data_IF_493014478380
#
_entry.id   IF_493014478380
#
_cell.length_a   1.000
_cell.length_b   1.000
_cell.length_c   1.000
_cell.angle_alpha   90.00
_cell.angle_beta   90.00
_cell.angle_gamma   90.00
#
_symmetry.space_group_name_H-M   'P 1'
#
loop_
_entity.id
_entity.type
_entity.pdbx_description
1 polymer ?
#
# COMPACT_ATOMS: atom_id res chain seq x y z
N UNK A 1 -26.43 15.59 -3.25
CA UNK A 1 -25.77 15.49 -2.20
C UNK A 1 -26.13 13.94 -1.52
N UNK A 2 -24.89 13.00 -2.10
CA UNK A 2 -25.21 11.67 -1.87
C UNK A 2 -23.55 11.46 -0.44
N UNK A 3 -23.98 11.88 0.58
CA UNK A 3 -22.51 11.28 1.24
C UNK A 3 -22.62 9.66 1.07
N UNK A 4 -21.55 9.44 0.16
CA UNK A 4 -20.95 8.12 0.50
C UNK A 4 -20.51 7.80 1.35
N UNK A 5 -20.90 7.34 2.75
CA UNK A 5 -19.98 6.51 3.71
C UNK A 5 -20.11 5.50 3.33
N UNK A 6 -18.27 4.77 3.09
CA UNK A 6 -18.04 3.68 3.42
C UNK A 6 -18.69 3.30 4.53
N UNK A 7 -19.43 2.71 4.53
CA UNK A 7 -20.58 1.39 5.19
C UNK A 7 -19.04 1.18 5.84
N UNK A 8 -18.69 1.42 7.33
CA UNK A 8 -17.53 0.63 8.00
C UNK A 8 -17.95 -0.71 8.62
N UNK A 9 -17.95 -1.30 7.64
CA UNK A 9 -18.35 -3.09 8.17
C UNK A 9 -16.36 -3.86 8.31
N UNK A 10 -16.20 -2.90 9.63
CA UNK A 10 -14.95 -3.29 10.59
C UNK A 10 -15.18 -5.08 10.46
N UNK A 11 -15.14 -5.83 10.05
CA UNK A 11 -14.75 -7.36 10.17
C UNK A 11 -13.14 -6.63 11.14
N UNK A 12 -12.91 -7.49 12.43
CA UNK A 12 -11.63 -7.17 12.82
C UNK A 12 -10.71 -8.62 12.04
N UNK A 13 -10.04 -8.47 11.48
CA UNK A 13 -9.30 -9.19 10.80
C UNK A 13 -8.28 -9.98 12.19
N UNK A 14 -8.17 -10.87 12.28
CA UNK A 14 -7.10 -12.23 12.80
C UNK A 14 -6.54 -11.86 11.68
N UNK A 15 -4.85 -11.69 12.29
CA UNK A 15 -3.60 -11.41 11.43
C UNK A 15 -3.61 -13.01 11.54
N UNK A 16 -2.86 -13.72 10.60
CA UNK A 16 -2.50 -15.53 10.98
C UNK A 16 -0.55 -14.70 11.31
N UNK A 17 -0.09 -15.83 11.84
CA UNK A 17 1.26 -15.55 11.59
C UNK A 17 2.10 -15.64 10.26
N UNK A 18 3.14 -15.05 10.14
CA UNK A 18 3.75 -15.33 9.11
C UNK A 18 4.42 -16.59 9.09
N UNK A 19 4.30 -17.47 7.67
CA UNK A 19 5.05 -18.63 7.65
C UNK A 19 6.44 -18.19 7.23
N UNK A 20 7.29 -19.61 7.83
CA UNK A 20 8.65 -19.20 7.15
C UNK A 20 9.13 -20.90 6.72
N UNK A 21 10.39 -21.27 6.49
CA UNK A 21 11.70 -22.31 6.48
C UNK A 21 10.55 -23.18 6.76
N UNK A 22 10.57 -23.65 7.62
CA UNK A 22 9.86 -24.96 8.96
C UNK A 22 8.27 -24.79 8.46
N UNK A 23 7.49 -23.72 8.03
CA UNK A 23 6.22 -23.52 8.05
C UNK A 23 5.48 -24.70 6.78
N UNK A 24 4.68 -25.74 7.08
CA UNK A 24 3.95 -26.39 6.02
C UNK A 24 2.89 -24.82 4.98
N UNK A 25 3.21 -25.90 3.79
CA UNK A 25 1.99 -24.67 2.92
C UNK A 25 0.80 -24.84 3.49
N UNK A 26 -0.26 -23.91 3.01
CA UNK A 26 -1.69 -24.08 3.38
C UNK A 26 -2.87 -25.02 2.20
N UNK A 27 -3.40 -25.73 2.22
CA UNK A 27 -4.29 -26.24 1.01
C UNK A 27 -3.76 -25.31 -0.36
N UNK A 28 -3.12 -25.90 -1.35
CA UNK A 28 -3.17 -24.77 -2.61
C UNK A 28 -4.10 -25.10 -3.56
N UNK A 29 -4.40 -24.20 -4.43
CA UNK A 29 -5.46 -24.71 -5.39
C UNK A 29 -6.83 -25.60 -4.75
N UNK A 30 -7.55 -24.72 -3.87
CA UNK A 30 -8.28 -25.28 -3.18
C UNK A 30 -9.65 -24.78 -3.44
N UNK A 31 -10.02 -24.00 -4.54
CA UNK A 31 -10.38 -22.78 -4.85
C UNK A 31 -10.64 -21.86 -3.69
N UNK A 32 -10.01 -22.08 -2.66
CA UNK A 32 -9.95 -20.87 -1.79
C UNK A 32 -9.05 -19.63 -2.44
N UNK A 33 -9.43 -18.42 -2.08
CA UNK A 33 -8.80 -17.61 -2.76
C UNK A 33 -7.76 -17.18 -1.58
N UNK A 34 -6.36 -16.85 -2.16
CA UNK A 34 -5.32 -16.11 -1.12
C UNK A 34 -4.45 -15.12 -1.55
N UNK A 35 -4.40 -14.54 0.11
CA UNK A 35 -3.18 -13.43 -0.53
C UNK A 35 -2.15 -13.75 0.15
N UNK A 36 -1.17 -13.85 -0.86
CA UNK A 36 0.22 -14.35 0.12
C UNK A 36 0.83 -12.63 0.01
N UNK A 37 1.35 -12.26 1.12
CA UNK A 37 1.72 -10.96 1.42
C UNK A 37 3.28 -11.12 2.21
N UNK A 38 3.46 -10.01 2.81
CA UNK A 38 4.77 -9.51 4.18
C UNK A 38 3.88 -8.05 4.75
N UNK A 39 3.98 -8.38 6.22
CA UNK A 39 3.50 -7.14 6.92
C UNK A 39 4.53 -5.79 6.88
N UNK A 40 5.19 -6.57 6.31
CA UNK A 40 6.57 -4.86 6.08
C UNK A 40 6.71 -4.30 4.80
N UNK A 41 6.23 -5.05 3.93
CA UNK A 41 6.02 -4.97 2.51
C UNK A 41 4.99 -3.92 2.41
N UNK A 42 5.15 -2.40 1.57
CA UNK A 42 4.55 -1.52 1.45
C UNK A 42 3.64 -1.92 0.08
N UNK A 43 4.44 -2.83 -1.27
CA UNK A 43 3.49 -3.14 -2.40
C UNK A 43 2.62 -4.58 -2.00
N UNK A 44 2.94 -4.93 -0.33
CA UNK A 44 1.23 -6.28 0.21
C UNK A 44 0.56 -5.29 0.44
N UNK A 45 0.94 -4.30 1.22
CA UNK A 45 -0.19 -3.03 1.99
C UNK A 45 -0.73 -3.00 0.51
N UNK A 46 -0.83 -2.21 -0.32
CA UNK A 46 -1.49 -1.88 -1.56
C UNK A 46 -2.56 -2.82 -1.61
N UNK A 47 -2.35 -4.15 -1.97
CA UNK A 47 -3.32 -5.12 -1.94
C UNK A 47 -4.37 -5.67 -0.85
N UNK A 48 -3.46 -5.49 0.37
CA UNK A 48 -4.11 -5.54 1.21
C UNK A 48 -5.37 -4.04 2.01
N UNK A 49 -5.11 -2.74 1.86
CA UNK A 49 -5.87 -1.91 1.73
C UNK A 49 -7.19 -2.22 1.09
N UNK A 50 -7.14 -2.54 -0.54
CA UNK A 50 -7.51 -2.95 -1.35
C UNK A 50 -9.01 -3.47 -1.26
N UNK A 51 -8.25 -4.95 -0.45
CA UNK A 51 -9.10 -6.05 0.06
C UNK A 51 -9.85 -5.55 1.34
N UNK A 52 -9.50 -4.49 2.32
CA UNK A 52 -10.05 -4.40 3.50
C UNK A 52 -11.20 -3.63 3.35
N UNK A 53 -10.53 -2.18 2.71
CA UNK A 53 -11.82 -1.39 1.97
C UNK A 53 -12.74 -2.01 1.51
N UNK A 54 -12.87 -3.09 0.19
CA UNK A 54 -13.30 -3.61 -0.29
C UNK A 54 -14.65 -4.17 0.54
N UNK A 55 -14.25 -4.85 1.93
CA UNK A 55 -14.89 -5.53 2.85
C UNK A 55 -14.75 -7.19 2.32
N UNK A 56 -13.59 -7.83 1.97
CA UNK A 56 -13.19 -8.70 1.04
C UNK A 56 -12.47 -10.02 2.44
N UNK A 57 -12.55 -9.52 3.81
CA UNK A 57 -11.99 -10.15 4.60
C UNK A 57 -12.34 -11.89 4.69
N UNK A 58 -13.65 -12.17 4.39
CA UNK A 58 -13.94 -13.43 4.53
C UNK A 58 -13.93 -14.21 2.95
N UNK A 59 -14.06 -12.98 2.14
CA UNK A 59 -13.25 -14.11 0.79
C UNK A 59 -11.90 -13.96 0.27
N UNK A 60 -11.38 -13.30 0.68
CA UNK A 60 -10.08 -13.37 0.30
C UNK A 60 -8.86 -13.35 1.83
N UNK A 61 -8.37 -14.48 1.79
CA UNK A 61 -7.48 -15.02 2.68
C UNK A 61 -6.41 -14.68 2.83
N UNK A 62 -5.62 -14.12 4.07
CA UNK A 62 -4.53 -13.30 4.24
C UNK A 62 -3.39 -15.08 4.42
N UNK A 63 -2.32 -14.88 3.43
CA UNK A 63 -0.74 -15.66 4.02
C UNK A 63 0.23 -15.08 3.73
N UNK A 64 0.41 -14.54 5.03
CA UNK A 64 1.70 -13.81 5.63
C UNK A 64 2.90 -14.33 5.31
N UNK A 65 3.98 -14.49 4.70
CA UNK A 65 5.36 -15.34 4.36
C UNK A 65 6.50 -14.53 4.64
N UNK A 66 7.30 -15.02 5.51
CA UNK A 66 8.52 -14.07 6.20
C UNK A 66 9.60 -14.10 4.86
N UNK A 67 9.66 -12.99 4.54
CA UNK A 67 10.52 -12.78 3.76
C UNK A 67 12.40 -12.97 4.02
N UNK A 68 12.97 -12.97 5.25
CA UNK A 68 14.15 -13.30 5.27
C UNK A 68 14.45 -14.70 5.89
N UNK A 69 13.12 -15.42 5.98
CA UNK A 69 13.17 -17.34 6.14
C UNK A 69 11.95 -17.95 5.23
N UNK A 70 11.92 -17.35 3.90
CA UNK A 70 11.40 -17.88 2.70
C UNK A 70 10.53 -19.22 2.99
N UNK A 71 9.70 -19.42 3.52
CA UNK A 71 9.09 -21.49 2.52
C UNK A 71 9.81 -21.60 1.31
N UNK A 72 10.10 -22.34 0.99
CA UNK A 72 10.64 -23.13 -0.49
C UNK A 72 9.67 -23.46 -1.22
N UNK A 73 8.57 -24.02 -0.54
CA UNK A 73 6.78 -24.65 -0.87
C UNK A 73 6.32 -23.33 -1.55
N UNK A 74 6.48 -22.10 -1.53
CA UNK A 74 6.37 -20.46 -1.88
C UNK A 74 6.82 -20.47 -3.06
N UNK A 75 7.91 -20.54 -3.56
CA UNK A 75 8.74 -20.64 -4.59
C UNK A 75 8.25 -21.86 -5.57
N UNK A 76 8.50 -22.69 -5.07
CA UNK A 76 8.43 -23.89 -5.34
C UNK A 76 6.68 -24.36 -6.53
N UNK A 77 5.97 -24.08 -5.93
CA UNK A 77 4.60 -24.39 -5.76
C UNK A 77 3.60 -23.07 -6.25
N UNK A 78 4.10 -22.04 -5.61
CA UNK A 78 2.90 -21.09 -5.42
C UNK A 78 2.87 -20.16 -5.92
N UNK A 79 4.34 -19.63 -6.65
CA UNK A 79 5.01 -18.36 -7.25
C UNK A 79 6.42 -18.35 -8.00
N UNK A 80 7.06 -18.58 -8.75
CA UNK A 80 7.87 -18.79 -8.84
C UNK A 80 8.78 -17.86 -9.07
N UNK A 81 8.23 -16.48 -8.90
CA UNK A 81 9.57 -15.31 -9.18
C UNK A 81 9.32 -14.97 -7.46
N UNK A 82 9.19 -15.25 -6.42
CA UNK A 82 8.96 -15.28 -5.46
C UNK A 82 9.30 -14.03 -4.67
N UNK A 83 8.16 -13.37 -5.05
CA UNK A 83 7.98 -12.40 -4.68
C UNK A 83 6.52 -11.88 -4.50
N UNK A 84 6.12 -10.99 -3.36
CA UNK A 84 4.92 -10.79 -2.55
C UNK A 84 4.81 -9.27 -3.20
N UNK A 85 3.07 -8.93 -3.48
CA UNK A 85 2.24 -9.77 -3.22
C UNK A 85 1.63 -10.64 -4.22
N UNK A 86 1.51 -11.42 -3.84
CA UNK A 86 0.56 -12.21 -5.05
C UNK A 86 -0.69 -12.97 -4.84
N UNK A 87 -1.95 -12.87 -5.43
CA UNK A 87 -2.76 -13.66 -5.26
C UNK A 87 -3.31 -14.96 -6.24
N UNK A 88 -3.88 -15.94 -5.21
CA UNK A 88 -4.40 -17.74 -5.72
C UNK A 88 -5.84 -17.01 -5.70
N UNK A 89 -6.05 -16.67 -7.28
CA UNK A 89 -7.48 -17.04 -7.24
C UNK A 89 -7.77 -18.04 -8.46
N UNK A 90 -9.15 -18.98 -8.26
CA UNK A 90 -9.64 -19.40 -9.24
C UNK A 90 -8.35 -20.56 -10.16
N UNK A 91 -7.67 -21.26 -9.00
CA UNK A 91 -6.56 -21.85 -9.56
C UNK A 91 -5.58 -21.14 -9.80
N UNK A 92 -5.01 -19.85 -10.11
CA UNK A 92 -3.95 -19.04 -11.11
C UNK A 92 -3.75 -18.22 -9.86
N UNK A 93 -2.15 -18.25 -9.93
CA UNK A 93 -1.60 -17.28 -9.00
C UNK A 93 -1.34 -15.89 -10.34
N UNK A 94 -1.09 -14.74 -9.67
CA UNK A 94 -0.71 -13.67 -10.64
C UNK A 94 -0.19 -12.61 -9.30
N UNK A 95 0.99 -11.92 -9.49
CA UNK A 95 1.75 -10.76 -8.83
C UNK A 95 1.79 -9.49 -9.38
N UNK A 96 2.42 -8.60 -9.18
CA UNK A 96 2.61 -7.05 -9.05
C UNK A 96 1.35 -6.29 -8.60
N UNK A 97 1.81 -5.31 -7.55
CA UNK A 97 1.18 -5.13 -6.58
C UNK A 97 -0.10 -4.02 -7.38
N UNK A 98 0.35 -2.89 -8.63
CA UNK A 98 -0.60 -2.39 -9.23
C UNK A 98 -2.00 -3.19 -9.91
N UNK A 99 -1.23 -4.43 -10.61
CA UNK A 99 -2.21 -5.09 -11.50
C UNK A 99 -2.98 -6.21 -10.41
N UNK A 100 -2.56 -6.07 -9.37
CA UNK A 100 -3.55 -6.79 -8.21
C UNK A 100 -4.77 -5.42 -7.44
N UNK A 101 -4.41 -4.53 -7.50
CA UNK A 101 -4.90 -3.39 -6.90
C UNK A 101 -6.34 -3.32 -7.56
N UNK A 102 -6.02 -3.46 -9.13
CA UNK A 102 -6.98 -3.22 -10.03
C UNK A 102 -8.01 -4.82 -10.49
N UNK A 103 -7.19 -5.44 -10.15
CA UNK A 103 -7.62 -6.69 -10.13
C UNK A 103 -8.89 -7.30 -9.39
N UNK A 104 -8.72 -7.15 -8.23
CA UNK A 104 -9.14 -7.16 -6.53
C UNK A 104 -10.47 -6.17 -7.27
N UNK A 105 -10.29 -4.91 -7.28
CA UNK A 105 -11.15 -4.04 -7.65
C UNK A 105 -12.12 -4.21 -9.21
N UNK A 106 -11.72 -5.01 -10.35
CA UNK A 106 -12.72 -5.49 -10.86
C UNK A 106 -13.30 -6.94 -10.79
N UNK A 107 -12.87 -7.86 -10.06
CA UNK A 107 -12.88 -9.26 -9.90
C UNK A 107 -13.72 -9.23 -8.85
N UNK A 108 -14.06 -8.64 -7.76
CA UNK A 108 -14.46 -8.53 -6.57
C UNK A 108 -15.98 -7.58 -6.52
N UNK A 109 -16.87 -8.02 -5.57
CA UNK A 109 -18.10 -6.88 -5.59
C UNK A 109 -17.42 -5.83 -4.41
N UNK A 110 -18.18 -4.45 -4.26
CA UNK A 110 -18.07 -3.62 -3.36
C UNK A 110 -17.57 -2.69 -3.99
N UNK A 111 -17.30 -1.20 -3.44
CA UNK A 111 -17.07 0.32 -4.18
C UNK A 111 -15.68 -0.28 -5.06
N UNK A 112 -16.75 0.88 -5.91
CA UNK A 112 -15.42 0.81 -7.23
C UNK A 112 -14.26 2.10 -6.64
N UNK A 113 -12.58 1.40 -6.77
CA UNK A 113 -12.23 2.69 -6.62
C UNK A 113 -11.81 3.68 -7.97
N UNK A 114 -12.01 3.28 -8.49
CA UNK A 114 -12.25 4.18 -10.31
C UNK A 114 -13.47 4.94 -10.50
N UNK A 115 -13.02 6.19 -10.88
CA UNK A 115 -13.99 7.46 -10.84
C UNK A 115 -14.58 6.98 -12.44
N UNK A 116 -15.94 7.43 -12.59
CA UNK A 116 -16.46 7.49 -14.07
C UNK A 116 -15.96 8.34 -14.67
N UNK A 117 -15.83 9.75 -13.78
CA UNK A 117 -15.36 10.76 -14.75
C UNK A 117 -13.87 11.08 -15.76
N UNK A 118 -13.86 10.92 -16.85
CA UNK A 118 -12.89 10.69 -17.63
C UNK A 118 -11.55 11.63 -17.42
N UNK A 119 -12.02 12.70 -16.87
CA UNK A 119 -10.68 13.23 -16.47
C UNK A 119 -9.93 12.95 -15.32
N UNK A 120 -10.78 12.88 -13.99
CA UNK A 120 -10.22 12.00 -13.09
C UNK A 120 -9.65 10.77 -13.42
N UNK A 121 -10.00 10.40 -14.29
CA UNK A 121 -9.39 8.49 -14.57
C UNK A 121 -7.99 8.73 -15.38
N UNK A 122 -8.21 9.76 -16.68
CA UNK A 122 -6.60 9.85 -16.89
C UNK A 122 -5.98 10.05 -16.02
N UNK A 123 -5.89 11.50 -15.20
CA UNK A 123 -5.11 11.80 -13.96
C UNK A 123 -5.02 10.99 -13.10
N UNK A 124 -5.66 9.60 -12.53
CA UNK A 124 -5.46 8.60 -11.94
C UNK A 124 -4.57 7.34 -12.51
N UNK A 125 -4.25 7.14 -13.79
CA UNK A 125 -3.18 6.77 -14.89
C UNK A 125 -2.21 7.30 -14.92
N UNK A 126 -1.97 8.36 -14.74
CA UNK A 126 -1.05 9.44 -14.36
C UNK A 126 0.05 9.52 -13.06
N UNK A 127 -0.81 9.15 -12.39
CA UNK A 127 -0.62 9.45 -10.71
C UNK A 127 -0.07 7.53 -10.67
N UNK A 128 -1.07 6.97 -10.75
CA UNK A 128 -0.39 5.59 -10.59
C UNK A 128 0.90 5.20 -11.05
N UNK A 129 1.31 5.58 -12.88
CA UNK A 129 2.31 5.36 -13.40
C UNK A 129 3.63 6.27 -12.47
N UNK A 130 3.69 7.31 -12.03
CA UNK A 130 4.26 8.38 -11.53
C UNK A 130 5.33 7.74 -10.25
N UNK A 131 4.09 6.52 -9.82
CA UNK A 131 4.28 6.54 -8.44
C UNK A 131 5.55 5.47 -7.99
N UNK A 132 5.27 4.67 -9.12
CA UNK A 132 6.41 3.54 -9.35
C UNK A 132 7.86 3.74 -10.24
N UNK A 133 7.09 4.37 -10.94
CA UNK A 133 8.55 5.15 -12.07
C UNK A 133 9.34 6.56 -11.70
N UNK A 134 8.77 6.95 -10.69
CA UNK A 134 9.59 8.36 -10.49
C UNK A 134 9.62 8.61 -8.74
N UNK A 135 8.20 8.59 -8.16
CA UNK A 135 7.93 9.21 -6.45
C UNK A 135 8.83 8.01 -5.68
N UNK A 136 8.41 6.95 -5.78
CA UNK A 136 9.37 5.67 -4.98
C UNK A 136 10.55 5.85 -4.95
N UNK A 137 11.09 5.19 -6.19
CA UNK A 137 12.49 5.01 -6.64
C UNK A 137 13.45 7.10 -6.10
N UNK A 138 12.58 7.83 -6.53
CA UNK A 138 13.58 9.10 -6.22
C UNK A 138 13.60 9.54 -5.00
N UNK A 139 12.09 8.88 -3.92
CA UNK A 139 12.31 9.67 -2.73
C UNK A 139 13.67 8.36 -1.90
N UNK A 140 13.32 7.48 -2.72
CA UNK A 140 14.76 6.26 -1.87
C UNK A 140 15.80 6.55 -2.30
N UNK A 141 15.79 6.94 -3.66
CA UNK A 141 17.23 7.85 -3.99
C UNK A 141 17.75 8.74 -3.22
N UNK A 142 17.14 9.74 -2.74
CA UNK A 142 17.32 10.69 -1.27
C UNK A 142 17.92 10.41 -0.55
N UNK A 143 17.63 9.54 -0.15
CA UNK A 143 18.57 8.91 1.35
C UNK A 143 19.67 8.66 1.55
N UNK A 144 20.20 8.60 0.39
CA UNK A 144 21.81 8.40 -0.05
C UNK A 144 22.40 9.41 -0.03
N UNK A 145 21.72 10.68 -0.88
CA UNK A 145 22.88 12.29 -0.75
C UNK A 145 21.61 13.24 -0.23
N UNK A 146 20.77 13.86 -0.84
CA UNK A 146 20.02 15.17 -0.41
C UNK A 146 18.60 14.80 -0.15
N UNK A 147 18.05 14.19 1.10
CA UNK A 147 16.94 14.09 1.35
C UNK A 147 15.93 15.35 1.40
N UNK A 148 16.53 16.16 1.65
CA UNK A 148 15.68 17.72 1.79
C UNK A 148 15.33 18.11 0.27
N UNK A 149 16.62 18.24 -0.32
CA UNK A 149 16.32 18.85 -1.73
C UNK A 149 15.62 17.42 -2.74
N UNK A 150 15.51 16.78 -2.91
CA UNK A 150 15.68 15.61 -3.68
C UNK A 150 14.69 14.80 -3.48
N UNK A 151 14.34 14.79 -2.15
CA UNK A 151 12.51 14.43 -1.61
C UNK A 151 11.43 15.41 -1.82
N UNK A 152 11.91 16.63 -1.44
CA UNK A 152 10.72 17.92 -1.31
C UNK A 152 10.41 18.04 -2.58
N UNK A 153 10.70 17.52 -3.44
CA UNK A 153 10.57 18.05 -5.37
C UNK A 153 9.49 17.16 -5.67
N UNK A 154 9.51 16.07 -4.88
CA UNK A 154 8.20 14.68 -4.84
C UNK A 154 7.11 15.53 -4.04
N UNK A 155 7.26 15.67 -3.02
CA UNK A 155 5.99 15.88 -1.84
C UNK A 155 5.42 16.87 -2.30
N UNK A 156 5.87 18.20 -3.23
CA UNK A 156 5.81 19.55 -3.39
C UNK A 156 4.54 18.81 -4.86
N UNK A 157 5.08 18.14 -5.89
CA UNK A 157 4.17 17.14 -6.74
C UNK A 157 3.37 16.59 -6.07
N UNK A 158 3.15 16.02 -5.22
CA UNK A 158 1.56 15.27 -4.25
C UNK A 158 1.19 16.20 -3.67
N UNK A 159 1.71 17.24 -3.15
CA UNK A 159 0.61 18.71 -2.84
C UNK A 159 -0.09 19.17 -3.56
N UNK A 160 0.36 19.73 -5.20
CA UNK A 160 0.04 19.92 -6.59
C UNK A 160 -1.16 19.18 -6.91
N UNK A 161 -0.76 17.71 -6.98
CA UNK A 161 -1.59 16.77 -7.73
C UNK A 161 -2.99 16.94 -6.06
N UNK A 162 -2.79 17.24 -5.25
CA UNK A 162 -3.79 16.53 -4.35
C UNK A 162 -4.80 18.37 -4.57
N UNK A 163 -4.63 19.13 -5.37
CA UNK A 163 -5.01 20.02 -5.34
C UNK A 163 -5.60 20.49 -6.17
N UNK A 164 -5.40 19.34 -7.82
CA UNK A 164 -6.15 19.67 -8.93
C UNK A 164 -7.63 19.83 -8.78
N UNK A 165 -8.40 18.60 -8.08
CA UNK A 165 -9.57 18.52 -7.79
C UNK A 165 -9.96 19.05 -6.43
N UNK A 166 -10.58 19.82 -6.05
CA UNK A 166 -11.07 20.71 -4.80
C UNK A 166 -12.36 19.83 -4.11
N UNK A 167 -12.57 18.92 -4.77
CA UNK A 167 -14.09 18.52 -4.39
C UNK A 167 -14.44 17.02 -3.05
N UNK A 168 -12.73 16.80 -2.49
CA UNK A 168 -12.38 16.11 -0.91
C UNK A 168 -10.92 16.53 -0.78
N UNK A 169 -10.89 15.58 0.18
CA UNK A 169 -9.44 15.23 0.38
C UNK A 169 -8.23 14.76 0.30
N UNK A 170 -8.89 13.52 -0.85
CA UNK A 170 -8.35 12.57 -1.94
C UNK A 170 -7.74 13.18 -3.00
N UNK A 171 -6.75 12.53 -3.81
CA UNK A 171 -6.37 12.63 -5.12
C UNK A 171 -6.94 12.95 -5.89
N UNK A 172 -8.36 12.12 -6.34
CA UNK A 172 -9.23 12.40 -7.21
C UNK A 172 -10.69 13.37 -6.42
N UNK A 173 -10.62 13.62 -5.31
CA UNK A 173 -11.74 14.53 -4.55
C UNK A 173 -12.24 13.47 -3.87
N UNK A 174 -12.63 12.09 -4.15
CA UNK A 174 -12.77 10.83 -3.56
C UNK A 174 -11.82 9.62 -3.02
N UNK A 175 -11.79 8.78 -2.58
CA UNK A 175 -10.77 7.82 -1.90
C UNK A 175 -10.92 7.27 -3.65
N UNK A 176 -9.63 6.72 -3.71
CA UNK A 176 -9.73 6.21 -4.91
C UNK A 176 -8.19 4.64 -5.17
N UNK A 177 -8.03 4.05 -5.93
CA UNK A 177 -6.73 3.56 -6.24
C UNK A 177 -5.70 4.04 -6.45
N UNK A 178 -5.80 5.45 -6.63
CA UNK A 178 -4.60 6.32 -6.35
C UNK A 178 -4.13 6.62 -4.66
N UNK A 179 -5.17 6.63 -4.13
CA UNK A 179 -4.91 6.47 -2.89
C UNK A 179 -4.84 5.97 -2.22
N UNK A 180 -4.57 4.34 -2.44
CA UNK A 180 -4.71 2.80 -1.85
C UNK A 180 -2.35 2.80 -2.21
N UNK A 181 -2.58 3.53 -3.35
CA UNK A 181 -1.13 3.26 -3.85
C UNK A 181 0.24 3.97 -3.58
N UNK A 182 -0.16 5.10 -3.07
CA UNK A 182 0.68 6.04 -2.58
C UNK A 182 0.60 5.85 -0.88
N UNK A 183 -0.73 5.50 -0.17
CA UNK A 183 -0.61 5.81 1.26
C UNK A 183 0.48 4.41 1.96
N UNK A 184 0.54 3.04 1.56
CA UNK A 184 1.85 2.39 2.19
C UNK A 184 3.13 3.28 2.20
N UNK A 185 4.01 3.82 1.09
CA UNK A 185 4.62 4.45 1.54
C UNK A 185 4.77 6.19 1.58
N UNK A 186 3.73 7.02 2.00
CA UNK A 186 3.88 8.37 2.50
C UNK A 186 3.96 7.71 4.11
N UNK A 187 3.07 6.77 4.18
CA UNK A 187 3.28 6.19 5.48
C UNK A 187 4.69 6.30 6.30
N UNK A 188 5.19 5.55 5.58
CA UNK A 188 6.93 5.11 5.96
C UNK A 188 7.30 5.96 5.31
N UNK A 189 7.29 6.94 5.17
CA UNK A 189 8.32 8.51 4.89
C UNK A 189 7.92 9.40 6.28
N UNK A 190 6.94 9.68 6.03
CA UNK A 190 5.84 10.41 7.12
C UNK A 190 6.46 9.89 8.72
N UNK A 191 6.83 8.68 8.54
CA UNK A 191 7.45 7.98 10.00
C UNK A 191 8.58 8.64 10.19
N UNK A 192 9.82 7.77 9.15
CA UNK A 192 10.75 7.59 8.79
C UNK A 192 11.74 8.99 8.73
N UNK A 193 11.17 9.69 8.03
CA UNK A 193 12.09 11.11 7.45
C UNK A 193 12.47 12.22 8.73
N UNK A 194 11.07 12.04 9.17
CA UNK A 194 11.50 13.32 10.46
C UNK A 194 12.83 12.52 11.74
N UNK A 195 12.74 11.49 11.66
CA UNK A 195 13.77 10.45 12.13
C UNK A 195 15.47 10.23 11.50
N UNK A 196 15.29 10.26 10.64
CA UNK A 196 16.45 9.92 9.88
C UNK A 196 17.08 11.06 8.99
N UNK A 197 16.03 12.15 8.74
CA UNK A 197 16.49 13.09 8.03
C UNK A 197 16.23 14.32 8.80
N UNK A 198 15.79 14.55 9.76
CA UNK A 198 14.97 15.81 10.59
C UNK A 198 14.70 16.58 9.42
N UNK A 199 13.26 16.15 8.51
CA UNK A 199 12.65 16.37 7.65
C UNK A 199 11.33 15.71 7.78
N UNK A 200 10.45 16.98 7.93
CA UNK A 200 8.96 16.63 8.08
C UNK A 200 8.35 16.91 6.60
N UNK A 201 8.01 15.96 5.84
CA UNK A 201 7.25 15.65 4.72
C UNK A 201 5.83 16.66 3.99
N UNK A 202 5.17 17.21 5.45
CA UNK A 202 4.12 17.77 5.38
C UNK A 202 4.23 19.51 5.49
N UNK A 203 5.14 19.94 6.24
CA UNK A 203 5.75 21.35 6.41
C UNK A 203 5.72 21.93 4.48
N UNK A 204 4.70 22.97 5.10
CA UNK A 204 4.28 23.95 3.76
C UNK A 204 3.53 23.18 2.43
N UNK A 205 3.01 21.87 3.75
CA UNK A 205 2.24 21.01 2.73
C UNK A 205 1.17 20.81 2.88
N UNK A 206 0.01 21.25 3.11
CA UNK A 206 -1.38 21.56 4.29
C UNK A 206 -2.53 20.18 3.55
N UNK A 207 -2.35 20.05 2.14
CA UNK A 207 -3.10 19.08 1.82
C UNK A 207 -2.35 17.79 1.84
N UNK A 208 -1.22 17.47 1.74
CA UNK A 208 -0.87 16.45 1.96
C UNK A 208 -0.69 15.98 3.35
N UNK A 209 -0.78 17.01 4.37
CA UNK A 209 -1.30 16.76 5.99
C UNK A 209 -2.48 16.13 6.24
N UNK A 210 -3.29 17.10 5.24
CA UNK A 210 -5.55 16.47 5.38
C UNK A 210 -5.24 15.38 4.83
N UNK A 211 -4.42 15.08 3.73
CA UNK A 211 -4.54 14.07 3.07
C UNK A 211 -4.44 12.49 3.86
N UNK A 212 -3.55 12.02 4.78
CA UNK A 212 -3.31 12.15 5.92
C UNK A 212 -3.44 11.51 6.76
N UNK A 213 -4.16 12.44 7.28
CA UNK A 213 -5.09 12.68 8.63
C UNK A 213 -6.28 11.96 7.90
N UNK A 214 -7.02 12.25 6.76
CA UNK A 214 -8.14 11.35 6.22
C UNK A 214 -8.12 9.57 5.75
N UNK A 215 -6.85 9.64 5.34
CA UNK A 215 -6.36 8.00 5.14
C UNK A 215 -6.12 7.26 6.82
N UNK A 216 -5.94 8.17 7.64
CA UNK A 216 -5.91 7.47 9.40
C UNK A 216 -7.23 7.11 9.61
N UNK A 217 -8.33 7.97 9.25
CA UNK A 217 -9.64 7.93 9.61
C UNK A 217 -10.29 6.60 8.98
N UNK A 218 -9.76 5.98 8.00
CA UNK A 218 -9.95 4.65 6.86
C UNK A 218 -9.51 3.62 7.53
N UNK A 219 -10.70 2.81 8.46
CA UNK A 219 -10.64 1.21 9.27
C UNK A 219 -9.87 0.45 8.02
N UNK A 220 -10.22 0.22 7.14
CA UNK A 220 -9.53 -0.99 5.99
C UNK A 220 -8.17 -0.48 6.04
N UNK A 221 -7.71 0.74 5.94
CA UNK A 221 -6.29 1.07 5.97
C UNK A 221 -5.93 1.04 7.25
N UNK A 222 -6.54 1.68 8.24
CA UNK A 222 -5.88 1.70 9.76
C UNK A 222 -5.38 -0.43 10.59
N UNK A 223 -6.36 -1.42 10.07
CA UNK A 223 -6.05 -2.25 10.18
C UNK A 223 -4.81 -2.81 9.70
N UNK A 224 -4.32 -2.34 8.32
CA UNK A 224 -2.95 -2.69 7.65
C UNK A 224 -1.55 -1.94 8.55
N UNK A 225 -2.12 -0.98 9.35
CA UNK A 225 -0.97 -0.46 10.04
C UNK A 225 -0.08 -1.22 11.11
N UNK A 226 0.28 -3.16 10.76
CA UNK A 226 0.60 -3.34 11.86
C UNK A 226 1.94 -3.63 12.23
N UNK A 227 2.83 -2.61 12.33
CA UNK A 227 4.50 -2.29 11.81
C UNK A 227 4.34 -1.24 12.69
N UNK A 228 4.92 -1.38 13.68
CA UNK A 228 5.37 -0.13 15.14
C UNK A 228 6.16 0.46 14.26
N UNK A 229 5.62 1.58 14.75
CA UNK A 229 6.54 2.79 13.99
C UNK A 229 8.38 3.21 14.72
N UNK A 230 8.60 2.39 16.35
CA UNK A 230 9.79 2.32 16.03
C UNK A 230 10.04 1.00 15.56
N UNK A 231 10.04 0.40 15.31
CA UNK A 231 10.30 -0.92 15.09
C UNK A 231 10.65 -0.66 13.03
N UNK A 232 9.82 0.47 12.37
CA UNK A 232 9.75 0.97 11.19
C UNK A 232 10.75 1.95 10.97
N UNK A 233 11.03 2.79 11.79
CA UNK A 233 11.71 3.62 11.75
C UNK A 233 13.60 2.85 12.19
N UNK A 234 13.78 1.54 13.22
CA UNK A 234 15.19 1.03 13.44
C UNK A 234 15.31 0.39 12.04
N UNK A 235 13.92 -0.12 11.28
CA UNK A 235 14.40 -1.61 10.22
C UNK A 235 15.13 -0.06 8.86
N UNK A 236 14.29 1.52 8.81
CA UNK A 236 15.21 1.98 7.59
C UNK A 236 16.26 2.85 7.74
N UNK A 237 16.73 2.72 9.33
CA UNK A 237 17.79 3.06 9.81
C UNK A 237 19.17 2.70 9.26
N UNK A 238 18.91 0.99 9.89
CA UNK A 238 19.84 -0.21 9.67
C UNK A 238 20.18 -0.22 8.32
N UNK A 239 19.10 0.41 7.23
CA UNK A 239 18.75 -0.35 5.63
C UNK A 239 19.70 1.25 5.07
N UNK A 240 19.28 2.28 5.58
CA UNK A 240 19.04 3.65 4.60
C UNK A 240 20.60 4.58 5.00
N UNK A 241 20.78 4.29 6.77
CA UNK A 241 21.67 5.35 7.17
C UNK A 241 22.90 4.51 7.23
N UNK A 242 24.42 5.23 7.37
CA UNK A 242 25.53 4.59 7.83
C UNK A 242 25.68 3.80 9.22
N UNK A 243 26.08 3.02 9.07
CA UNK A 243 26.67 2.25 10.29
C UNK A 243 27.42 3.27 10.86
N UNK A 244 27.06 3.45 12.45
CA UNK A 244 28.00 4.30 13.06
C UNK A 244 29.17 3.25 13.42
#
# INVERSE_FOLDING_TARGET
MGSFFYSDRSVQDLLPPSLDSTSQPPSLFDGTTRLYINYQCPYSQRVWITRNVKGLQEIIKLVPIDLQNRPDWYKEKVYPKNKVPSLEHNNKVTGESLVLVKYVDCNFEGPSFLPDDQEKRKFAEELIAYSDTTFVPEVYRSFAKDARTLAGAQFDYLEKALHKFDDGPFFLGQFSQVDIIYAPFIERFHVFMPEGFNYDITTGRPKLAKWIEEMNNLDGYKQTKVLEQEKMVEYYKNRFLPKA
#
